data_IF_412154097402
#
_entry.id   IF_412154097402
#
_cell.length_a   1.000
_cell.length_b   1.000
_cell.length_c   1.000
_cell.angle_alpha   90.00
_cell.angle_beta   90.00
_cell.angle_gamma   90.00
#
_symmetry.space_group_name_H-M   'P 1'
#
loop_
_entity.id
_entity.type
_entity.pdbx_description
1 polymer ?
#
# COMPACT_ATOMS: atom_id res chain seq x y z
N UNK A 1 5.91 9.01 -27.81
CA UNK A 1 6.36 8.35 -26.38
C UNK A 1 6.71 7.26 -26.91
N UNK A 2 7.15 5.82 -25.87
CA UNK A 2 7.31 4.86 -25.76
C UNK A 2 5.63 3.98 -26.44
N UNK A 3 5.06 4.32 -26.13
CA UNK A 3 3.48 3.75 -26.04
C UNK A 3 3.02 4.55 -27.49
N UNK A 4 3.89 5.28 -28.36
CA UNK A 4 3.45 5.64 -29.72
C UNK A 4 3.25 6.83 -29.68
N UNK A 5 2.22 7.49 -30.69
CA UNK A 5 2.33 8.96 -30.97
C UNK A 5 1.17 9.49 -30.05
N UNK A 6 1.53 10.34 -29.58
CA UNK A 6 1.01 11.43 -28.67
C UNK A 6 0.43 12.38 -29.74
N UNK A 7 -1.18 12.16 -29.43
CA UNK A 7 -2.44 13.78 -29.97
C UNK A 7 -2.33 14.79 -28.89
N UNK A 8 -1.62 15.97 -29.53
CA UNK A 8 -2.48 17.37 -28.36
C UNK A 8 -3.32 17.89 -28.94
N UNK A 9 -4.15 18.31 -28.26
CA UNK A 9 -5.55 19.34 -28.81
C UNK A 9 -5.80 20.38 -28.07
N UNK A 10 -5.87 21.12 -28.03
CA UNK A 10 -6.87 22.23 -27.63
C UNK A 10 -7.91 22.07 -27.25
N UNK A 11 -8.31 21.62 -26.50
CA UNK A 11 -9.78 21.45 -25.35
C UNK A 11 -10.11 21.40 -23.77
N UNK A 12 -11.07 22.05 -23.48
CA UNK A 12 -11.33 21.87 -22.06
C UNK A 12 -11.33 20.09 -21.74
N UNK A 13 -11.20 19.06 -22.07
CA UNK A 13 -10.97 17.86 -21.41
C UNK A 13 -11.41 16.71 -22.63
N UNK A 14 -11.07 16.08 -22.25
CA UNK A 14 -11.32 14.44 -23.83
C UNK A 14 -12.00 13.31 -22.80
N UNK A 15 -13.34 12.70 -23.20
CA UNK A 15 -13.01 11.36 -22.55
C UNK A 15 -13.06 10.22 -23.27
N UNK A 16 -12.58 8.88 -22.87
CA UNK A 16 -12.26 7.83 -23.78
C UNK A 16 -12.82 6.74 -22.92
N UNK A 17 -13.24 5.54 -23.79
CA UNK A 17 -13.43 4.63 -22.89
C UNK A 17 -12.40 3.35 -22.62
N UNK A 18 -12.22 2.92 -21.60
CA UNK A 18 -11.66 1.51 -21.40
C UNK A 18 -12.05 0.46 -20.88
N UNK A 19 -11.80 -0.76 -21.28
CA UNK A 19 -12.57 -2.14 -20.78
C UNK A 19 -12.56 -1.67 -19.24
N UNK A 20 -13.43 -1.97 -18.28
CA UNK A 20 -13.62 -2.38 -17.20
C UNK A 20 -12.83 -3.69 -17.25
N UNK A 21 -11.81 -3.77 -16.62
CA UNK A 21 -11.21 -5.30 -16.27
C UNK A 21 -11.16 -5.57 -14.77
N UNK A 22 -12.11 -4.96 -14.30
CA UNK A 22 -12.06 -4.97 -12.56
C UNK A 22 -11.00 -4.83 -12.23
N UNK A 23 -11.40 -4.38 -10.81
CA UNK A 23 -9.89 -4.61 -9.55
C UNK A 23 -9.85 -5.85 -8.71
N UNK A 24 -9.12 -6.59 -8.91
CA UNK A 24 -9.19 -7.92 -7.87
C UNK A 24 -8.85 -7.95 -6.55
N UNK A 25 -8.71 -7.20 -5.32
CA UNK A 25 -8.30 -6.91 -4.37
C UNK A 25 -7.17 -8.34 -3.99
N UNK A 26 -7.59 -9.28 -4.60
CA UNK A 26 -6.62 -10.52 -4.43
C UNK A 26 -7.10 -11.39 -5.54
N UNK A 27 -5.39 -12.54 -5.31
CA UNK A 27 -5.56 -13.15 -6.28
C UNK A 27 -6.93 -14.17 -6.58
N UNK A 28 -7.45 -14.51 -7.97
CA UNK A 28 -8.75 -15.24 -7.78
C UNK A 28 -8.63 -16.60 -7.58
N UNK A 29 -9.57 -17.06 -7.09
CA UNK A 29 -9.33 -18.66 -6.85
C UNK A 29 -8.90 -19.43 -7.68
N UNK A 30 -8.23 -20.39 -7.85
CA UNK A 30 -7.75 -21.31 -8.93
C UNK A 30 -8.63 -22.20 -9.12
N UNK A 31 -9.50 -22.13 -10.56
CA UNK A 31 -9.83 -23.07 -11.09
C UNK A 31 -9.90 -24.27 -11.23
N UNK A 32 -8.39 -24.78 -11.61
CA UNK A 32 -7.33 -26.09 -12.48
C UNK A 32 -7.70 -26.86 -10.80
N UNK A 33 -7.20 -27.89 -10.94
CA UNK A 33 -6.42 -29.04 -9.62
C UNK A 33 -5.30 -28.46 -9.35
N UNK A 34 -5.18 -28.45 -7.86
CA UNK A 34 -3.76 -28.02 -7.19
C UNK A 34 -3.78 -28.71 -6.07
N UNK A 35 -3.40 -29.26 -5.18
CA UNK A 35 -3.13 -29.80 -4.16
C UNK A 35 -3.32 -28.99 -3.25
N UNK A 36 -4.48 -28.69 -2.55
CA UNK A 36 -5.16 -28.08 -1.54
C UNK A 36 -4.42 -28.12 -0.15
N UNK A 37 -4.19 -30.03 -0.07
CA UNK A 37 -3.56 -29.96 1.31
C UNK A 37 -2.41 -29.20 1.73
N UNK A 38 -1.37 -29.24 0.47
CA UNK A 38 0.27 -28.38 0.58
C UNK A 38 -0.46 -27.16 0.89
N UNK A 39 -1.44 -26.08 0.16
CA UNK A 39 -1.77 -25.04 0.30
C UNK A 39 -1.99 -24.68 1.72
N UNK A 40 -3.00 -25.99 2.51
CA UNK A 40 -3.67 -25.56 3.50
C UNK A 40 -2.22 -25.50 4.62
N UNK A 41 -1.17 -26.59 4.44
CA UNK A 41 -0.05 -26.96 5.24
C UNK A 41 0.67 -25.62 4.83
N UNK A 42 0.86 -24.91 4.13
CA UNK A 42 2.04 -23.60 3.88
C UNK A 42 1.10 -22.44 4.57
N UNK A 43 -0.08 -22.70 4.77
CA UNK A 43 -0.82 -21.25 5.10
C UNK A 43 -0.85 -21.28 7.05
N UNK A 44 -0.68 -22.90 7.47
CA UNK A 44 -0.86 -23.07 8.68
C UNK A 44 0.59 -22.89 9.52
N UNK A 45 1.60 -22.97 8.31
CA UNK A 45 3.03 -22.93 8.56
C UNK A 45 3.15 -21.68 8.94
N UNK A 46 2.92 -20.62 7.66
CA UNK A 46 3.37 -19.13 8.29
C UNK A 46 2.42 -18.82 9.32
N UNK A 47 1.05 -19.12 9.67
CA UNK A 47 0.70 -18.59 11.00
C UNK A 47 1.35 -18.75 12.22
N UNK A 48 1.99 -20.41 12.13
CA UNK A 48 2.47 -20.66 13.56
C UNK A 48 4.30 -19.96 13.24
N UNK A 49 4.52 -19.93 12.42
CA UNK A 49 5.91 -19.20 12.48
C UNK A 49 5.78 -17.58 13.45
N UNK A 50 4.59 -16.91 13.17
CA UNK A 50 4.65 -16.03 14.21
C UNK A 50 4.69 -14.43 13.95
N UNK A 51 4.33 -13.42 14.48
CA UNK A 51 5.23 -12.06 14.39
C UNK A 51 6.69 -11.61 14.03
N UNK A 52 7.41 -12.39 14.59
CA UNK A 52 8.81 -12.38 14.67
C UNK A 52 9.61 -12.90 13.00
N UNK A 53 8.39 -13.58 12.44
CA UNK A 53 9.14 -14.43 10.99
C UNK A 53 8.08 -13.22 9.74
N UNK A 54 7.24 -12.56 10.00
CA UNK A 54 6.45 -11.60 9.44
C UNK A 54 7.07 -10.02 9.25
N UNK A 55 7.44 -9.95 10.49
CA UNK A 55 7.61 -8.65 10.46
C UNK A 55 9.11 -8.03 10.90
N UNK A 56 9.78 -8.81 11.49
CA UNK A 56 10.94 -8.79 12.17
C UNK A 56 12.23 -8.73 10.97
N UNK A 57 12.96 -8.13 11.28
CA UNK A 57 14.30 -7.89 10.18
C UNK A 57 15.42 -7.61 10.95
N UNK A 58 16.56 -8.80 11.06
CA UNK A 58 17.93 -8.63 11.76
C UNK A 58 17.94 -8.42 13.67
N UNK A 59 16.57 -9.51 13.79
CA UNK A 59 16.25 -9.69 14.77
C UNK A 59 15.21 -8.26 15.48
N UNK A 60 15.27 -7.55 14.77
CA UNK A 60 14.73 -6.37 15.01
C UNK A 60 12.74 -6.14 14.24
N UNK A 61 11.95 -5.54 15.09
CA UNK A 61 10.57 -4.99 14.76
C UNK A 61 11.16 -3.97 13.71
N UNK A 62 10.35 -4.20 12.41
CA UNK A 62 10.73 -3.05 11.39
C UNK A 62 9.66 -1.66 11.91
N UNK A 63 10.34 -0.62 11.68
CA UNK A 63 9.72 0.46 11.91
C UNK A 63 9.62 2.11 10.82
N UNK A 64 10.16 1.29 9.86
CA UNK A 64 9.89 2.19 8.38
C UNK A 64 8.85 1.62 7.60
N UNK A 65 8.37 2.85 6.31
CA UNK A 65 7.60 2.13 5.79
C UNK A 65 7.59 1.21 4.77
N UNK A 66 8.60 1.17 4.55
CA UNK A 66 9.02 -0.28 3.07
C UNK A 66 8.77 -1.40 4.13
N UNK A 67 9.48 -1.56 4.88
CA UNK A 67 9.99 -2.93 5.25
C UNK A 67 8.70 -3.13 6.39
N UNK A 68 8.34 -2.13 6.73
CA UNK A 68 6.58 -2.72 7.85
C UNK A 68 5.34 -2.92 6.82
N UNK A 69 5.21 -2.24 5.55
CA UNK A 69 4.37 -2.01 4.79
C UNK A 69 4.43 -3.66 3.90
N UNK A 70 5.71 -3.95 3.75
CA UNK A 70 5.59 -4.81 2.62
C UNK A 70 5.56 -6.51 3.62
N UNK A 71 5.87 -6.19 4.89
CA UNK A 71 5.57 -7.13 5.77
C UNK A 71 3.89 -7.23 5.79
N UNK A 72 3.16 -6.63 5.69
CA UNK A 72 1.34 -6.41 5.97
C UNK A 72 1.22 -6.33 4.87
N UNK A 73 1.78 -6.09 3.69
CA UNK A 73 1.27 -6.71 2.08
C UNK A 73 0.96 -8.54 2.14
N UNK A 74 2.32 -8.45 2.36
CA UNK A 74 2.53 -10.35 2.52
C UNK A 74 1.51 -10.93 3.76
N UNK A 75 0.92 -10.26 4.89
CA UNK A 75 0.05 -10.91 5.76
C UNK A 75 -1.18 -11.00 4.95
N UNK A 76 -1.39 -9.44 4.50
CA UNK A 76 -2.43 -9.38 4.24
C UNK A 76 -3.15 -10.54 2.98
N UNK A 77 -2.30 -10.88 1.89
CA UNK A 77 -2.35 -12.01 0.77
C UNK A 77 -2.43 -13.23 1.58
N UNK A 78 -1.64 -13.45 2.56
CA UNK A 78 -1.92 -15.16 3.17
C UNK A 78 -3.09 -15.24 3.67
N UNK A 79 -3.48 -13.78 4.56
CA UNK A 79 -5.08 -13.56 5.08
C UNK A 79 -6.14 -13.89 4.04
N UNK A 80 -5.87 -13.31 3.38
CA UNK A 80 -7.05 -13.59 1.47
C UNK A 80 -7.30 -14.78 1.49
N UNK A 81 -5.91 -15.52 1.58
CA UNK A 81 -5.72 -16.45 0.65
C UNK A 81 -6.26 -17.81 1.26
N UNK A 82 -6.06 -17.79 3.10
CA UNK A 82 -6.23 -18.46 3.88
C UNK A 82 -8.18 -18.33 3.84
N UNK A 83 -8.60 -17.41 3.87
CA UNK A 83 -10.00 -17.33 3.62
C UNK A 83 -10.75 -17.58 2.10
N UNK A 84 -10.05 -18.02 0.95
CA UNK A 84 -10.17 -18.56 0.47
C UNK A 84 -10.49 -19.93 0.17
N UNK A 85 -9.42 -20.35 0.97
CA UNK A 85 -9.47 -21.95 1.08
C UNK A 85 -10.15 -22.62 1.96
N UNK A 86 -11.79 -21.70 3.29
CA UNK A 86 -11.99 -21.87 4.38
C UNK A 86 -11.12 -22.44 5.60
N UNK A 87 -9.74 -21.19 5.66
CA UNK A 87 -8.98 -21.62 6.87
C UNK A 87 -9.40 -19.88 7.91
N UNK A 88 -10.73 -19.90 8.16
CA UNK A 88 -11.37 -18.84 8.90
C UNK A 88 -10.76 -18.19 9.79
N UNK A 89 -9.98 -19.26 10.61
CA UNK A 89 -9.26 -19.34 12.18
C UNK A 89 -7.92 -18.56 11.66
N UNK A 90 -7.04 -19.11 10.62
CA UNK A 90 -5.81 -18.37 10.39
C UNK A 90 -6.18 -17.22 9.82
N UNK A 91 -6.67 -16.70 8.38
CA UNK A 91 -7.62 -15.55 8.37
C UNK A 91 -7.83 -14.53 9.45
N UNK A 92 -8.51 -14.68 10.09
CA UNK A 92 -8.76 -13.88 11.60
C UNK A 92 -7.70 -13.56 12.33
N UNK A 93 -6.68 -14.47 12.41
CA UNK A 93 -5.56 -14.01 13.48
C UNK A 93 -5.17 -13.11 12.38
N UNK A 94 -4.74 -13.64 11.69
CA UNK A 94 -3.79 -12.74 10.36
C UNK A 94 -4.33 -10.87 10.48
N UNK A 95 -5.53 -10.89 10.05
CA UNK A 95 -6.34 -9.89 10.03
C UNK A 95 -6.41 -8.84 11.59
N UNK A 96 -6.36 -10.00 12.59
CA UNK A 96 -6.75 -8.91 14.01
C UNK A 96 -5.34 -8.36 14.05
N UNK A 97 -3.66 -9.24 13.89
CA UNK A 97 -2.88 -8.48 13.78
C UNK A 97 -2.15 -7.07 12.67
N UNK A 98 -3.09 -7.24 11.95
CA UNK A 98 -2.71 -6.22 10.71
C UNK A 98 -3.50 -5.21 10.99
N UNK A 99 -4.99 -5.39 12.19
CA UNK A 99 -5.37 -4.19 12.66
C UNK A 99 -4.81 -3.76 13.45
N UNK A 100 -4.01 -4.84 14.64
CA UNK A 100 -2.80 -3.90 15.61
C UNK A 100 -2.48 -3.11 15.07
N UNK A 101 -1.22 -3.43 13.79
CA UNK A 101 -0.31 -2.87 13.36
C UNK A 101 -0.68 -1.24 12.40
N UNK A 102 -1.67 -1.41 12.14
CA UNK A 102 -2.47 -0.44 11.19
C UNK A 102 -2.48 1.09 12.21
N UNK A 103 -3.75 0.62 13.48
CA UNK A 103 -3.87 1.27 14.24
C UNK A 103 -2.62 1.86 15.19
N UNK A 104 -1.69 1.12 15.32
CA UNK A 104 -0.04 1.73 16.24
C UNK A 104 0.45 3.18 15.03
N UNK A 105 0.10 2.67 13.76
CA UNK A 105 0.67 3.29 12.56
C UNK A 105 -0.08 4.53 12.36
N UNK A 106 -1.30 4.30 12.56
CA UNK A 106 -2.24 5.66 12.23
C UNK A 106 -2.72 6.42 13.58
N UNK A 107 -2.40 5.98 14.58
CA UNK A 107 -2.49 6.91 15.92
C UNK A 107 -0.23 7.30 15.75
N UNK A 108 -0.46 8.52 16.80
CA UNK A 108 0.57 9.26 16.84
C UNK A 108 1.03 9.26 18.13
N UNK A 109 0.34 8.96 19.11
CA UNK A 109 0.66 9.15 20.67
C UNK A 109 0.17 7.64 21.06
N UNK A 110 1.04 7.10 22.40
CA UNK A 110 1.03 5.70 23.17
C UNK A 110 0.87 6.49 24.76
N UNK A 111 -0.58 6.07 25.32
CA UNK A 111 -0.60 6.89 26.07
C UNK A 111 -0.43 8.28 27.22
N UNK A 112 -0.74 9.18 25.72
CA UNK A 112 -0.63 10.55 26.05
C UNK A 112 0.76 10.74 26.10
N UNK A 113 1.64 10.46 25.29
CA UNK A 113 3.19 10.51 24.76
C UNK A 113 3.16 10.22 23.26
N UNK A 114 3.33 11.40 22.85
CA UNK A 114 4.27 11.09 21.14
C UNK A 114 5.61 10.01 21.49
N UNK A 115 4.62 9.11 19.84
CA UNK A 115 5.25 7.24 19.63
C UNK A 115 7.10 8.45 19.24
N UNK A 116 7.65 7.34 19.43
CA UNK A 116 9.21 7.62 18.93
C UNK A 116 9.07 6.93 17.18
N UNK A 117 8.37 6.07 17.30
CA UNK A 117 8.55 5.78 15.40
C UNK A 117 7.17 5.28 15.07
N UNK A 118 6.97 4.21 13.79
CA UNK A 118 5.68 4.44 13.45
C UNK A 118 4.63 5.09 13.39
N UNK A 119 4.63 6.18 12.97
CA UNK A 119 3.52 7.30 12.68
C UNK A 119 3.74 7.88 11.57
N UNK A 120 2.25 8.55 10.81
CA UNK A 120 2.44 9.83 9.52
C UNK A 120 2.85 10.78 10.09
N UNK A 121 3.51 12.17 9.42
CA UNK A 121 3.23 13.58 9.35
C UNK A 121 3.25 13.95 8.47
N UNK A 122 2.06 15.05 8.06
CA UNK A 122 2.07 15.68 7.49
C UNK A 122 2.85 17.13 7.42
N UNK A 123 3.37 17.15 6.23
CA UNK A 123 4.85 18.36 5.86
C UNK A 123 4.14 18.63 5.03
N UNK A 124 3.93 20.51 5.62
CA UNK A 124 2.98 21.68 4.99
C UNK A 124 4.10 22.26 4.09
N UNK A 125 4.94 22.19 3.93
CA UNK A 125 6.05 22.96 3.05
C UNK A 125 6.09 21.98 1.97
N UNK A 126 6.30 20.75 1.76
CA UNK A 126 6.28 20.24 0.63
C UNK A 126 5.03 19.07 0.42
N UNK A 127 3.61 19.12 0.79
CA UNK A 127 2.21 19.03 0.79
C UNK A 127 2.20 17.70 0.76
N UNK A 128 3.13 16.84 1.74
CA UNK A 128 3.17 14.91 2.00
C UNK A 128 3.18 14.65 2.96
N UNK A 129 2.38 13.55 2.95
CA UNK A 129 2.98 12.46 4.40
C UNK A 129 4.43 12.11 4.54
N UNK A 130 4.61 11.80 5.53
CA UNK A 130 6.16 11.25 6.01
C UNK A 130 6.34 10.28 7.22
N UNK A 131 6.28 8.87 6.92
CA UNK A 131 6.47 7.73 7.89
C UNK A 131 7.25 7.78 8.41
N UNK A 132 7.47 7.55 9.69
CA UNK A 132 8.35 7.65 10.66
C UNK A 132 8.81 6.62 11.14
N UNK A 133 9.84 5.99 10.38
CA UNK A 133 11.79 6.51 10.41
C UNK A 133 11.53 6.17 8.61
N UNK A 134 12.52 7.20 8.34
CA UNK A 134 13.13 6.96 6.74
C UNK A 134 13.05 5.69 5.98
N UNK A 135 12.87 5.31 5.21
CA UNK A 135 13.69 4.54 4.20
C UNK A 135 13.51 4.38 2.78
N UNK A 136 14.76 4.64 2.05
CA UNK A 136 15.19 4.62 0.48
C UNK A 136 14.75 5.85 -0.15
N UNK A 137 15.07 7.18 0.89
CA UNK A 137 14.63 8.68 0.19
C UNK A 137 13.49 8.89 0.24
N UNK A 138 12.53 8.18 1.26
CA UNK A 138 10.91 8.46 1.76
C UNK A 138 10.97 9.84 1.63
N UNK A 139 11.28 10.35 3.00
CA UNK A 139 11.75 11.89 3.80
C UNK A 139 12.63 12.67 2.78
N UNK A 140 13.95 12.54 2.47
CA UNK A 140 14.62 13.30 1.51
C UNK A 140 14.25 13.60 0.29
N UNK A 141 13.40 12.63 -0.93
CA UNK A 141 13.49 12.76 -2.06
C UNK A 141 11.54 12.86 -2.38
N UNK A 142 11.53 12.62 -1.29
CA UNK A 142 9.65 11.93 -1.63
C UNK A 142 9.61 10.94 -2.78
N UNK A 143 10.75 9.89 -2.07
CA UNK A 143 10.90 8.31 -3.31
C UNK A 143 9.33 7.54 -2.67
N UNK A 144 9.31 7.04 -3.63
CA UNK A 144 8.58 5.33 -3.66
C UNK A 144 7.28 5.48 -2.51
N UNK A 145 6.85 6.66 -2.50
CA UNK A 145 5.31 6.59 -1.48
C UNK A 145 4.34 5.70 -1.92
N UNK A 146 3.88 5.94 -3.78
CA UNK A 146 3.34 4.70 -3.76
C UNK A 146 3.05 2.91 -4.17
N UNK A 147 4.91 2.96 -3.50
CA UNK A 147 5.15 1.71 -2.88
C UNK A 147 4.68 1.48 -1.82
N UNK A 148 5.73 2.05 -0.51
CA UNK A 148 5.30 2.34 0.25
C UNK A 148 3.96 2.47 1.40
N UNK A 149 3.22 3.27 0.72
CA UNK A 149 1.91 3.34 1.25
C UNK A 149 1.02 2.77 0.51
N UNK A 150 1.13 2.11 -1.01
CA UNK A 150 0.40 1.15 -0.97
C UNK A 150 0.32 0.17 -0.11
N UNK A 151 1.51 -0.94 -0.15
CA UNK A 151 1.27 -1.75 0.92
C UNK A 151 0.31 -1.49 2.07
N UNK A 152 0.51 -0.25 2.81
CA UNK A 152 -0.91 -0.07 4.01
C UNK A 152 -2.40 -0.36 3.40
N UNK A 153 -2.26 0.74 2.36
CA UNK A 153 -3.51 0.44 1.82
C UNK A 153 -4.15 -0.70 1.28
N UNK A 154 -2.95 -1.10 1.00
CA UNK A 154 -3.55 -3.24 0.35
C UNK A 154 -3.89 -3.91 1.60
N UNK A 155 -3.22 -3.79 2.48
CA UNK A 155 -3.75 -4.11 3.91
C UNK A 155 -5.06 -3.96 4.64
N UNK A 156 -5.04 -2.27 4.31
CA UNK A 156 -6.54 -1.55 4.75
C UNK A 156 -7.23 -2.36 4.11
N UNK A 157 -7.30 -2.40 3.00
CA UNK A 157 -8.25 -3.13 1.95
C UNK A 157 -9.09 -4.30 2.49
N UNK A 158 -7.90 -5.40 2.59
CA UNK A 158 -8.39 -6.68 3.07
C UNK A 158 -9.02 -6.62 4.74
N UNK A 159 -8.56 -5.94 5.39
CA UNK A 159 -9.30 -5.48 6.97
C UNK A 159 -10.77 -5.09 6.40
N UNK A 160 -10.78 -3.87 4.94
CA UNK A 160 -12.55 -3.12 5.11
C UNK A 160 -12.64 -4.14 4.54
N UNK A 161 -12.47 -5.54 4.02
CA UNK A 161 -13.12 -6.08 3.33
C UNK A 161 -14.11 -6.90 4.14
N UNK A 162 -13.52 -7.48 5.41
CA UNK A 162 -14.00 -7.72 6.76
C UNK A 162 -14.77 -7.39 7.87
N UNK A 163 -14.49 -6.44 7.66
CA UNK A 163 -14.92 -4.90 8.56
C UNK A 163 -14.66 -3.90 8.44
N UNK A 164 -16.20 -3.63 7.50
CA UNK A 164 -16.42 -2.50 7.26
C UNK A 164 -16.49 -0.83 8.67
N UNK A 165 -16.35 -1.31 9.44
CA UNK A 165 -16.64 -0.34 10.48
C UNK A 165 -15.22 -0.24 11.01
N UNK A 166 -13.97 -0.72 10.92
CA UNK A 166 -12.90 -0.14 10.92
C UNK A 166 -12.69 0.84 10.09
N UNK A 167 -13.11 0.64 8.34
CA UNK A 167 -12.88 1.48 8.04
C UNK A 167 -13.89 2.94 7.74
N UNK A 168 -14.83 3.32 8.61
CA UNK A 168 -16.17 4.24 8.59
C UNK A 168 -14.62 5.21 8.60
N UNK A 169 -15.86 6.30 8.41
CA UNK A 169 -15.13 7.82 8.32
C UNK A 169 -15.15 8.17 9.97
N UNK A 170 -15.31 7.62 11.19
CA UNK A 170 -15.49 7.41 12.26
C UNK A 170 -14.17 6.81 12.89
N UNK A 171 -13.54 6.07 12.17
CA UNK A 171 -12.50 5.27 12.41
C UNK A 171 -11.13 6.10 11.78
N UNK A 172 -10.72 4.26 10.96
CA UNK A 172 -9.52 4.80 10.39
C UNK A 172 -9.41 4.90 8.58
N UNK A 173 -10.51 5.39 8.03
CA UNK A 173 -11.13 5.37 6.78
C UNK A 173 -10.33 6.93 6.14
N UNK A 174 -10.49 8.25 7.40
CA UNK A 174 -9.62 9.35 6.94
C UNK A 174 -8.45 9.30 6.90
N UNK A 175 -7.57 7.99 7.64
CA UNK A 175 -6.00 7.71 7.62
C UNK A 175 -5.50 7.16 6.11
N UNK A 176 -6.78 6.09 6.02
CA UNK A 176 -6.23 5.35 4.69
C UNK A 176 -6.43 6.10 3.59
N UNK A 177 -7.66 7.27 3.66
CA UNK A 177 -8.15 8.18 2.61
C UNK A 177 -6.82 9.13 2.52
N UNK A 178 -6.12 9.96 3.12
CA UNK A 178 -4.80 10.61 3.62
C UNK A 178 -3.36 9.44 2.45
N UNK A 179 -3.65 8.66 3.01
CA UNK A 179 -2.51 8.02 2.37
C UNK A 179 -2.39 7.49 1.20
N UNK A 180 -3.91 7.66 0.65
CA UNK A 180 -4.06 7.17 -0.87
C UNK A 180 -3.79 8.71 -1.71
N UNK A 181 -4.52 9.57 -0.77
CA UNK A 181 -4.17 11.48 -1.79
C UNK A 181 -2.59 11.69 -1.66
N UNK A 182 -2.12 11.21 -1.02
CA UNK A 182 0.14 11.71 -0.89
C UNK A 182 -0.18 10.94 -2.70
N UNK A 183 0.04 9.60 -2.94
CA UNK A 183 0.41 9.49 -4.12
C UNK A 183 -0.96 9.64 -5.20
N UNK A 184 -1.74 9.79 -4.93
CA UNK A 184 -2.81 9.87 -5.95
C UNK A 184 -3.80 10.71 -5.65
N UNK A 185 -3.83 11.58 -5.33
CA UNK A 185 -4.65 13.31 -5.35
C UNK A 185 -5.27 13.22 -6.67
N UNK A 186 -6.34 13.88 -6.26
CA UNK A 186 -7.42 14.54 -7.50
C UNK A 186 -6.75 16.01 -7.78
N UNK A 187 -6.98 16.48 -8.84
CA UNK A 187 -6.41 18.04 -9.27
C UNK A 187 -7.04 18.90 -8.03
N UNK A 188 -7.85 18.70 -7.81
CA UNK A 188 -8.85 19.61 -6.75
C UNK A 188 -8.38 19.59 -5.49
N UNK A 189 -7.08 18.74 -5.21
CA UNK A 189 -7.02 18.62 -3.91
C UNK A 189 -6.36 19.52 -2.89
N UNK A 190 -6.77 20.34 -1.71
CA UNK A 190 -6.17 21.35 -1.12
C UNK A 190 -4.94 20.87 -0.30
N UNK A 191 -4.93 19.16 0.11
CA UNK A 191 -3.40 19.41 0.68
C UNK A 191 -2.50 18.43 -0.18
N UNK A 192 -2.48 17.77 -1.15
CA UNK A 192 -1.60 16.76 -2.20
C UNK A 192 -1.42 17.72 -3.81
N UNK A 193 -0.83 17.28 -4.28
CA UNK A 193 -0.13 17.85 -5.48
C UNK A 193 -1.00 16.59 -6.16
N UNK A 194 -1.70 16.75 -7.10
CA UNK A 194 -2.53 15.37 -8.15
C UNK A 194 -0.95 14.52 -8.27
N UNK A 195 -1.23 13.66 -8.56
CA UNK A 195 -0.89 12.08 -9.18
C UNK A 195 0.58 12.29 -8.60
N UNK A 196 1.14 12.63 -7.49
CA UNK A 196 2.57 12.72 -7.19
C UNK A 196 3.02 11.72 -7.66
N UNK A 197 5.15 12.11 -8.31
CA UNK A 197 5.92 10.97 -9.05
C UNK A 197 5.22 10.48 -10.31
N UNK A 198 3.77 11.24 -10.93
CA UNK A 198 3.07 10.18 -12.21
C UNK A 198 2.94 10.91 -13.30
N UNK A 199 4.04 10.78 -14.51
CA UNK A 199 4.00 11.49 -15.76
C UNK A 199 2.76 10.81 -16.43
N UNK A 200 1.57 11.58 -16.60
CA UNK A 200 0.24 11.53 -17.57
C UNK A 200 1.10 10.96 -18.56
N UNK A 201 1.61 11.88 -19.22
CA UNK A 201 2.39 12.06 -20.81
C UNK A 201 2.69 11.09 -21.42
N UNK A 202 4.04 10.45 -20.58
CA UNK A 202 4.42 9.14 -20.52
C UNK A 202 4.13 7.72 -20.14
N UNK A 203 3.06 8.29 -19.13
CA UNK A 203 2.05 6.64 -18.59
C UNK A 203 3.09 6.01 -17.57
N UNK A 204 4.00 6.29 -16.79
CA UNK A 204 4.46 6.11 -15.88
C UNK A 204 4.71 6.59 -14.72
N UNK A 205 5.24 6.25 -14.04
CA UNK A 205 5.56 6.94 -12.73
C UNK A 205 7.26 7.08 -12.90
N UNK A 206 7.51 8.28 -12.18
CA UNK A 206 8.81 8.79 -11.10
C UNK A 206 8.95 8.07 -9.47
N UNK A 207 9.40 6.90 -9.88
CA UNK A 207 9.54 6.15 -8.35
C UNK A 207 10.30 7.28 -7.25
N UNK A 208 11.94 8.36 -7.48
CA UNK A 208 12.47 8.34 -6.96
C UNK A 208 11.59 10.36 -7.16
N UNK A 209 11.47 11.12 -6.47
CA UNK A 209 11.12 12.52 -6.07
C UNK A 209 12.22 13.12 -7.41
N UNK A 210 13.12 13.12 -7.66
CA UNK A 210 14.20 13.77 -8.81
C UNK A 210 13.24 13.38 -10.46
N UNK A 211 13.74 14.13 -11.16
CA UNK A 211 12.99 13.92 -12.53
C UNK A 211 15.04 14.36 -13.17
N UNK A 212 15.98 13.50 -12.72
CA UNK A 212 17.05 13.14 -13.36
C UNK A 212 17.44 12.33 -14.37
N UNK A 213 16.77 11.41 -14.50
CA UNK A 213 16.86 10.09 -14.67
C UNK A 213 16.27 10.36 -16.08
N UNK A 214 17.13 10.84 -17.29
CA UNK A 214 16.75 11.25 -18.93
C UNK A 214 16.26 10.01 -19.51
N UNK A 215 15.54 8.79 -19.07
CA UNK A 215 14.80 7.79 -19.50
C UNK A 215 13.83 7.41 -18.99
N UNK A 216 13.45 8.41 -18.29
CA UNK A 216 12.12 8.49 -16.68
C UNK A 216 12.35 7.32 -15.70
N UNK A 217 11.47 6.42 -15.22
CA UNK A 217 11.43 5.89 -14.16
C UNK A 217 12.35 4.59 -14.29
N UNK A 218 12.97 4.58 -13.10
CA UNK A 218 13.32 3.26 -12.30
C UNK A 218 12.11 2.53 -11.76
N UNK A 219 11.50 1.83 -12.51
CA UNK A 219 10.60 1.16 -11.39
C UNK A 219 10.74 -0.47 -11.70
N UNK A 220 11.68 -0.35 -10.12
CA UNK A 220 11.97 -1.62 -10.31
C UNK A 220 11.79 -3.13 -10.11
N UNK A 221 10.38 -2.71 -9.93
CA UNK A 221 9.18 -3.49 -9.37
C UNK A 221 7.69 -3.36 -9.83
N UNK A 222 7.60 -4.04 -11.13
CA UNK A 222 6.28 -3.66 -11.78
C UNK A 222 4.98 -4.69 -10.73
N UNK A 223 5.64 -5.71 -10.02
CA UNK A 223 4.39 -6.34 -8.72
C UNK A 223 4.29 -5.19 -7.97
N UNK A 224 5.08 -4.76 -7.47
CA UNK A 224 5.01 -3.58 -5.78
C UNK A 224 4.41 -2.33 -6.30
N UNK A 225 4.17 -2.21 -7.49
CA UNK A 225 3.69 -0.86 -8.37
C UNK A 225 2.38 -1.33 -8.54
N UNK A 226 1.44 -2.32 -8.25
CA UNK A 226 0.38 -2.39 -8.68
C UNK A 226 0.23 -3.39 -7.38
N UNK A 227 0.63 -3.03 -6.19
CA UNK A 227 -0.28 -3.22 -5.31
C UNK A 227 -1.19 -2.65 -4.14
#
# INVERSE_FOLDING_TARGET
SARGMIKFAQVNGFSYKIPSVGILPTLPAVTDSYDQSTLEQLVKDFVAQGEANWIYRDNRKTVDTYWSGKAYGKVAEVAATARTIGLDSEANQLISWLKSELEDWFTAETDGELDETRYFVYDDQWDTLLGMEEAYGSHQRLADHHFHYGYFVRAAAEICRVDKSWCSQEQYGPMIELLIRDYAADKDDDMFPPVRNFDPANGFSWADGRADALQGNNNESTSEAAT
#
